data_IF_622899188818
#
_entry.id   IF_622899188818
#
_cell.length_a   1.000
_cell.length_b   1.000
_cell.length_c   1.000
_cell.angle_alpha   90.00
_cell.angle_beta   90.00
_cell.angle_gamma   90.00
#
_symmetry.space_group_name_H-M   'P 1'
#
loop_
_entity.id
_entity.type
_entity.pdbx_description
1 polymer ?
#
# COMPACT_ATOMS: atom_id res chain seq x y z
N UNK A 1 -51.13 19.43 -25.01
CA UNK A 1 -49.18 19.12 -24.94
C UNK A 1 -49.43 18.10 -23.82
N UNK A 2 -49.72 16.76 -24.65
CA UNK A 2 -49.68 15.93 -23.71
C UNK A 2 -47.95 14.88 -23.86
N UNK A 3 -47.02 15.11 -23.69
CA UNK A 3 -45.39 14.58 -23.06
C UNK A 3 -45.63 13.13 -23.42
N UNK A 4 -45.66 12.12 -24.39
CA UNK A 4 -45.50 11.20 -24.66
C UNK A 4 -43.93 10.66 -23.98
N UNK A 5 -43.90 10.18 -22.84
CA UNK A 5 -42.72 9.37 -22.15
C UNK A 5 -42.69 7.77 -22.56
N UNK A 6 -42.06 7.92 -23.56
CA UNK A 6 -41.45 6.57 -24.32
C UNK A 6 -41.85 5.55 -23.00
N UNK A 7 -42.07 3.98 -23.24
CA UNK A 7 -42.30 2.83 -22.29
C UNK A 7 -40.67 2.47 -22.37
N UNK A 8 -39.82 2.53 -22.96
CA UNK A 8 -38.42 2.26 -22.90
C UNK A 8 -37.57 3.46 -22.42
N UNK A 9 -38.02 4.69 -22.12
CA UNK A 9 -37.63 5.87 -20.98
C UNK A 9 -37.77 5.08 -19.33
N UNK A 10 -38.54 4.39 -19.03
CA UNK A 10 -39.00 3.92 -17.66
C UNK A 10 -38.58 2.66 -17.74
N UNK A 11 -37.57 1.81 -18.23
CA UNK A 11 -37.01 1.30 -18.53
C UNK A 11 -35.52 1.59 -18.42
N UNK A 12 -35.15 2.03 -19.14
CA UNK A 12 -33.88 3.29 -18.75
C UNK A 12 -33.87 3.64 -17.19
N UNK A 13 -34.72 4.63 -16.70
CA UNK A 13 -34.81 4.68 -15.85
C UNK A 13 -34.52 4.20 -14.42
N UNK A 14 -35.16 2.98 -14.46
CA UNK A 14 -35.32 1.74 -13.44
C UNK A 14 -34.38 0.69 -13.73
N UNK A 15 -33.52 1.07 -14.19
CA UNK A 15 -32.43 0.70 -14.87
C UNK A 15 -31.37 1.07 -14.43
N UNK A 16 -31.07 2.66 -14.23
CA UNK A 16 -30.18 3.66 -13.37
C UNK A 16 -30.80 3.73 -12.34
N UNK A 17 -31.81 3.30 -11.81
CA UNK A 17 -32.65 3.14 -10.10
C UNK A 17 -32.01 1.87 -9.57
N UNK A 18 -31.59 1.06 -10.20
CA UNK A 18 -31.14 -0.42 -9.70
C UNK A 18 -29.64 -0.29 -9.69
N UNK A 19 -29.03 0.24 -10.58
CA UNK A 19 -27.53 0.90 -10.29
C UNK A 19 -26.98 1.55 -9.25
N UNK A 20 -28.51 2.39 -7.73
CA UNK A 20 -27.69 3.29 -7.42
C UNK A 20 -28.23 2.64 -5.89
N UNK A 21 -28.91 1.78 -5.15
CA UNK A 21 -29.22 1.60 -4.10
C UNK A 21 -27.36 1.62 -3.37
N UNK A 22 -27.35 3.11 -2.93
CA UNK A 22 -26.25 3.25 -2.08
C UNK A 22 -26.93 2.79 -0.29
N UNK A 23 -26.57 1.47 -0.42
CA UNK A 23 -27.18 0.81 0.97
C UNK A 23 -25.87 1.32 1.87
N UNK A 24 -26.87 1.99 2.73
CA UNK A 24 -26.20 2.81 4.08
C UNK A 24 -24.59 2.56 4.13
N UNK A 25 -23.61 2.85 4.43
CA UNK A 25 -22.43 2.64 4.93
C UNK A 25 -22.10 1.99 6.08
N UNK A 26 -21.82 0.48 5.16
CA UNK A 26 -21.53 -0.86 6.03
C UNK A 26 -20.28 -0.79 6.81
N UNK A 27 -20.81 -0.93 8.06
CA UNK A 27 -19.77 -0.81 8.72
C UNK A 27 -18.97 -2.59 9.43
N UNK A 28 -17.85 -2.64 9.34
CA UNK A 28 -17.65 -4.44 9.83
C UNK A 28 -18.28 -4.37 11.11
N UNK A 29 -18.63 -5.62 11.39
CA UNK A 29 -19.15 -6.21 13.09
C UNK A 29 -17.55 -6.94 13.27
N UNK A 30 -17.87 -6.66 14.52
CA UNK A 30 -16.74 -8.15 15.80
C UNK A 30 -16.66 -9.25 15.00
N UNK A 31 -15.50 -9.82 14.63
CA UNK A 31 -15.48 -11.03 14.28
C UNK A 31 -15.55 -11.61 13.16
N UNK A 32 -15.57 -10.07 12.06
CA UNK A 32 -15.41 -10.02 10.60
C UNK A 32 -13.66 -10.11 10.09
N UNK A 33 -13.55 -10.53 9.29
CA UNK A 33 -12.31 -10.68 8.45
C UNK A 33 -11.74 -9.34 7.74
N UNK A 34 -10.66 -8.90 7.68
CA UNK A 34 -10.29 -8.08 6.49
C UNK A 34 -8.96 -8.17 6.30
N UNK A 35 -9.10 -7.99 5.03
CA UNK A 35 -7.29 -8.67 4.68
C UNK A 35 -6.78 -7.09 3.77
N UNK A 36 -5.60 -6.97 3.82
CA UNK A 36 -4.97 -5.45 3.47
C UNK A 36 -4.27 -6.20 1.79
N UNK A 37 -4.62 -5.14 0.89
CA UNK A 37 -4.20 -5.30 -0.89
C UNK A 37 -3.02 -4.17 -0.59
N UNK A 38 -2.60 -3.38 0.38
CA UNK A 38 -1.90 -2.15 -0.08
C UNK A 38 -1.32 -1.90 1.29
N UNK A 39 0.63 -2.71 1.19
CA UNK A 39 1.42 -2.16 2.71
C UNK A 39 1.38 -0.87 3.01
N UNK A 40 1.19 -0.21 4.09
CA UNK A 40 1.43 0.98 4.71
C UNK A 40 0.15 1.49 5.46
N UNK A 41 -0.68 0.82 5.66
CA UNK A 41 -1.96 1.02 5.86
C UNK A 41 -1.58 1.01 7.44
N UNK A 42 -1.75 2.19 8.98
CA UNK A 42 -1.56 1.64 10.17
C UNK A 42 -3.54 1.66 10.85
N UNK A 43 -3.00 0.59 11.71
CA UNK A 43 -4.37 0.17 12.35
C UNK A 43 -4.45 0.42 13.71
N UNK A 44 -5.05 1.11 14.82
CA UNK A 44 -5.26 0.81 15.60
C UNK A 44 -5.64 -0.17 16.41
N UNK A 45 -5.61 -0.94 17.00
CA UNK A 45 -5.56 -2.65 17.53
C UNK A 45 -6.49 -2.61 19.04
N UNK A 46 -6.82 -1.26 19.52
CA UNK A 46 -7.46 -1.20 20.77
C UNK A 46 -5.81 -1.59 21.87
N UNK A 47 -6.51 -0.94 23.08
CA UNK A 47 -5.16 -1.27 24.16
C UNK A 47 -6.09 0.60 25.08
N UNK A 48 -6.16 0.19 26.36
CA UNK A 48 -6.79 1.40 26.87
C UNK A 48 -6.75 2.44 27.29
N UNK A 49 -5.60 3.03 26.69
CA UNK A 49 -5.14 4.15 26.48
C UNK A 49 -4.52 4.62 25.18
N UNK A 50 -5.29 6.21 25.73
CA UNK A 50 -4.78 7.15 24.06
C UNK A 50 -3.43 7.18 23.63
N UNK A 51 -2.31 6.60 24.57
CA UNK A 51 -1.03 7.33 24.57
C UNK A 51 -0.48 5.89 24.09
N UNK A 52 -0.77 4.76 25.04
CA UNK A 52 -0.11 3.59 24.78
C UNK A 52 -1.22 2.43 23.92
N UNK A 53 -1.77 2.97 22.74
CA UNK A 53 -2.38 2.33 21.65
C UNK A 53 -2.13 1.47 20.98
N UNK A 54 -1.91 0.40 20.95
CA UNK A 54 -0.77 -0.57 19.87
C UNK A 54 -1.35 -0.14 18.51
N UNK A 55 -0.74 0.68 17.57
CA UNK A 55 -0.47 1.00 16.74
C UNK A 55 -0.41 -0.02 15.64
N UNK A 56 -0.89 -0.48 14.59
CA UNK A 56 -0.04 -1.27 13.60
C UNK A 56 0.01 -1.28 12.35
N UNK A 57 1.19 -1.15 11.61
CA UNK A 57 1.42 -0.87 10.20
C UNK A 57 1.13 -2.51 9.79
N UNK A 58 -0.03 -2.33 8.78
CA UNK A 58 -0.48 -3.90 7.97
C UNK A 58 0.74 -3.72 6.60
N UNK A 59 0.79 -4.92 6.85
CA UNK A 59 1.26 -5.60 5.06
C UNK A 59 0.94 -5.98 4.59
N UNK A 60 0.86 -5.82 2.81
CA UNK A 60 0.16 -6.58 1.81
C UNK A 60 -0.37 -8.34 2.04
N UNK A 61 -1.37 -8.87 1.78
CA UNK A 61 -1.65 -10.20 2.02
C UNK A 61 -2.01 -10.02 3.91
N UNK A 62 -1.53 -9.51 4.91
CA UNK A 62 -1.84 -9.64 6.16
C UNK A 62 -3.86 -9.80 6.21
N UNK A 63 -4.26 -10.50 6.91
CA UNK A 63 -5.86 -10.56 7.68
C UNK A 63 -5.60 -10.67 8.81
N UNK A 64 -6.89 -9.38 9.30
CA UNK A 64 -7.11 -9.74 10.72
C UNK A 64 -8.20 -9.64 11.10
N UNK A 65 -8.76 -10.19 12.31
CA UNK A 65 -9.72 -10.21 12.69
C UNK A 65 -10.27 -8.72 12.84
N UNK A 66 -11.74 -8.09 13.20
CA UNK A 66 -12.05 -7.04 13.48
C UNK A 66 -12.59 -7.18 15.05
N UNK A 67 -12.21 -6.40 15.95
CA UNK A 67 -12.39 -6.57 16.88
C UNK A 67 -13.62 -4.92 17.19
N UNK A 68 -14.19 -5.18 18.45
CA UNK A 68 -15.05 -4.13 19.33
C UNK A 68 -14.21 -3.13 19.57
N UNK A 69 -12.93 -3.30 20.28
CA UNK A 69 -11.89 -2.34 20.61
C UNK A 69 -11.38 -1.46 19.30
N UNK A 70 -10.98 -2.67 18.08
CA UNK A 70 -10.35 -1.46 16.81
C UNK A 70 -11.56 -0.40 16.40
N UNK A 71 -13.18 -1.22 16.08
CA UNK A 71 -13.57 -0.06 16.09
C UNK A 71 -13.95 1.38 16.91
N UNK A 72 -13.94 1.13 18.23
CA UNK A 72 -13.90 1.78 18.78
C UNK A 72 -12.65 2.90 18.50
N UNK A 73 -11.21 2.15 18.94
CA UNK A 73 -9.91 3.15 18.65
C UNK A 73 -9.95 3.39 17.10
N UNK A 74 -10.90 3.48 16.33
CA UNK A 74 -11.33 4.30 14.86
C UNK A 74 -11.80 5.08 15.04
N UNK A 75 -12.62 4.98 16.13
CA UNK A 75 -13.71 6.75 16.28
C UNK A 75 -12.48 8.22 16.67
N UNK A 76 -12.99 8.81 15.65
CA UNK A 76 -12.15 10.35 15.66
C UNK A 76 -13.13 11.09 17.15
N UNK A 77 -12.52 12.00 17.32
CA UNK A 77 -13.18 12.62 18.17
C UNK A 77 -13.92 13.34 18.60
N UNK A 78 -14.94 13.24 17.54
CA UNK A 78 -16.51 13.52 16.91
C UNK A 78 -17.43 12.54 17.52
N UNK A 79 -16.92 11.10 17.63
CA UNK A 79 -16.96 9.93 17.47
C UNK A 79 -17.40 9.53 16.31
N UNK A 80 -16.94 9.83 15.54
CA UNK A 80 -17.26 9.31 14.09
C UNK A 80 -16.15 8.46 13.56
N UNK A 81 -16.98 7.96 12.47
CA UNK A 81 -16.03 6.50 11.69
C UNK A 81 -15.71 7.04 9.94
N UNK A 82 -16.44 8.25 9.54
CA UNK A 82 -16.44 8.51 8.33
C UNK A 82 -15.25 8.29 7.51
N UNK A 83 -14.34 8.73 8.82
CA UNK A 83 -12.63 8.82 8.27
C UNK A 83 -11.62 8.09 8.80
N UNK A 84 -12.57 7.18 9.02
CA UNK A 84 -11.64 6.57 9.56
C UNK A 84 -12.03 4.70 8.44
N UNK A 85 -10.32 4.04 8.77
CA UNK A 85 -10.77 2.21 7.87
C UNK A 85 -12.08 1.83 7.99
N UNK A 86 -12.21 1.76 9.29
CA UNK A 86 -13.56 1.27 9.05
C UNK A 86 -15.06 1.84 8.74
N UNK A 87 -14.75 2.92 8.65
CA UNK A 87 -16.02 3.56 7.80
C UNK A 87 -16.31 3.52 5.88
N UNK A 88 -14.31 3.17 5.70
CA UNK A 88 -14.83 2.84 4.46
C UNK A 88 -14.06 1.71 3.65
N UNK A 89 -13.95 0.46 4.79
CA UNK A 89 -13.79 -0.69 4.33
C UNK A 89 -14.92 -1.44 3.23
N UNK A 90 -15.94 -0.97 3.07
CA UNK A 90 -16.74 -1.40 1.99
C UNK A 90 -16.78 -0.43 1.32
N UNK A 91 -16.21 0.79 0.98
CA UNK A 91 -16.93 1.46 0.14
C UNK A 91 -15.08 1.95 -1.13
N UNK A 92 -14.94 0.86 -1.74
CA UNK A 92 -13.80 1.08 -2.50
C UNK A 92 -13.42 2.88 -3.25
N UNK A 93 -14.66 3.62 -3.30
CA UNK A 93 -14.32 4.75 -3.68
C UNK A 93 -14.13 5.85 -2.77
N UNK A 94 -14.36 5.50 -1.76
CA UNK A 94 -14.35 6.79 -0.51
C UNK A 94 -12.28 5.69 -0.24
N UNK A 95 -11.61 4.92 -0.15
CA UNK A 95 -10.47 4.37 0.11
C UNK A 95 -9.85 4.31 -1.13
N UNK A 96 -10.55 4.97 -2.43
CA UNK A 96 -9.05 5.44 -3.14
C UNK A 96 -9.65 6.93 -3.40
N UNK A 97 -10.46 8.05 -2.99
CA UNK A 97 -10.76 9.09 -3.01
C UNK A 97 -9.13 9.76 -1.34
N UNK A 98 -9.89 8.73 -0.24
CA UNK A 98 -8.74 9.08 1.07
C UNK A 98 -7.05 9.14 0.50
N UNK A 99 -6.96 7.83 0.05
CA UNK A 99 -5.41 6.97 0.23
C UNK A 99 -4.77 7.20 -1.22
N UNK A 100 -5.72 7.38 -2.31
CA UNK A 100 -4.98 7.03 -3.67
C UNK A 100 -5.62 5.57 -4.37
N UNK A 101 -5.84 4.39 -3.60
CA UNK A 101 -6.04 3.33 -3.60
C UNK A 101 -6.86 2.52 -2.48
N UNK A 102 -7.37 1.50 -2.71
CA UNK A 102 -7.55 0.48 -1.98
C UNK A 102 -6.99 0.06 -1.41
N UNK A 103 -7.32 0.21 -0.14
CA UNK A 103 -5.92 -0.49 0.72
C UNK A 103 -6.74 -2.00 1.57
N UNK A 104 -8.08 -1.90 2.06
CA UNK A 104 -7.97 -2.83 2.44
C UNK A 104 -9.79 -3.98 2.16
N UNK A 105 -10.09 -4.98 1.99
CA UNK A 105 -11.62 -5.03 1.19
C UNK A 105 -11.96 -6.18 2.72
N UNK A 106 -13.17 -6.31 2.75
CA UNK A 106 -13.34 -7.51 3.93
C UNK A 106 -13.24 -9.11 3.36
N UNK A 107 -12.98 -9.89 4.10
CA UNK A 107 -12.48 -11.45 3.93
C UNK A 107 -11.83 -11.60 4.18
N UNK A 108 -10.95 -13.20 4.19
CA UNK A 108 -9.97 -13.48 4.36
C UNK A 108 -9.09 -12.72 2.89
N UNK A 109 -7.57 -13.24 3.05
CA UNK A 109 -6.75 -12.80 1.94
C UNK A 109 -7.11 -14.28 0.71
N UNK A 110 -7.28 -13.60 -0.25
CA UNK A 110 -6.96 -14.42 -1.52
C UNK A 110 -5.86 -15.41 -1.59
N UNK A 111 -5.64 -16.34 -2.06
CA UNK A 111 -4.86 -17.67 -1.60
C UNK A 111 -3.67 -17.14 -2.90
N UNK A 112 -3.74 -16.61 -3.66
CA UNK A 112 -3.23 -15.94 -4.80
C UNK A 112 -2.63 -14.92 -4.41
N UNK A 113 -2.65 -14.04 -3.52
CA UNK A 113 -2.27 -12.88 -3.38
C UNK A 113 -1.09 -12.60 -2.44
N UNK A 114 -0.16 -12.26 -3.40
CA UNK A 114 1.14 -12.23 -3.32
C UNK A 114 1.56 -11.34 -1.80
N UNK A 115 2.50 -11.47 -1.22
CA UNK A 115 2.42 -10.33 0.10
C UNK A 115 3.10 -9.45 -0.34
N UNK A 116 3.70 -8.79 -1.97
CA UNK A 116 4.75 -8.11 -2.41
C UNK A 116 3.78 -7.83 -4.42
N UNK A 117 4.44 -6.27 -4.13
CA UNK A 117 4.11 -6.05 -5.46
C UNK A 117 5.52 -6.04 -6.20
N UNK A 118 5.33 -6.16 -7.43
CA UNK A 118 7.00 -6.14 -8.52
C UNK A 118 7.37 -4.95 -8.53
N UNK A 119 8.97 -4.66 -8.15
CA UNK A 119 9.42 -3.67 -7.87
C UNK A 119 9.49 -3.00 -6.47
N UNK A 120 8.72 -3.34 -5.34
CA UNK A 120 8.47 -2.82 -4.10
C UNK A 120 9.76 -3.52 -3.43
N UNK A 121 10.02 -2.57 -2.78
CA UNK A 121 11.15 -3.38 -1.26
C UNK A 121 10.55 -4.47 -1.11
N UNK A 122 9.66 -5.03 -0.09
CA UNK A 122 9.01 -6.28 0.22
C UNK A 122 9.54 -7.08 -1.39
N UNK A 123 9.09 -6.96 -2.56
CA UNK A 123 9.47 -7.57 -3.31
C UNK A 123 10.77 -8.28 -4.03
N UNK A 124 11.74 -7.07 -3.59
CA UNK A 124 12.88 -7.33 -3.88
C UNK A 124 13.84 -8.19 -2.62
N UNK A 125 13.24 -7.85 -1.27
CA UNK A 125 13.86 -8.68 -0.16
C UNK A 125 12.89 -10.16 -0.30
N UNK A 126 12.03 -10.21 -1.02
CA UNK A 126 11.62 -11.50 -1.24
C UNK A 126 11.91 -12.33 -2.22
N UNK A 127 12.61 -11.38 -2.99
CA UNK A 127 13.52 -12.53 -4.11
C UNK A 127 14.77 -12.56 -3.64
N UNK A 128 15.49 -11.85 -2.70
CA UNK A 128 16.60 -12.01 -2.43
C UNK A 128 16.31 -13.16 -1.32
N UNK A 129 15.74 -13.39 -0.90
CA UNK A 129 15.35 -14.36 -0.09
C UNK A 129 15.40 -15.81 -0.38
N UNK A 130 14.90 -15.47 -1.64
CA UNK A 130 14.51 -17.14 -1.94
C UNK A 130 15.54 -17.32 -2.95
N UNK A 131 16.09 -15.91 -3.58
CA UNK A 131 17.69 -16.52 -4.38
C UNK A 131 19.07 -16.95 -3.13
N UNK A 132 18.53 -16.49 -2.25
CA UNK A 132 19.73 -17.04 -1.33
C UNK A 132 19.35 -18.59 -0.58
N UNK A 133 18.45 -18.60 -0.88
CA UNK A 133 18.03 -20.47 -0.40
C UNK A 133 18.49 -21.18 -1.54
N UNK A 134 17.69 -20.45 -2.82
CA UNK A 134 18.63 -21.45 -4.11
C UNK A 134 20.18 -21.81 -4.31
N UNK A 135 20.62 -20.55 -3.74
CA UNK A 135 22.35 -20.47 -3.63
C UNK A 135 22.22 -21.60 -2.47
N UNK A 136 21.84 -21.82 -1.35
CA UNK A 136 22.18 -22.55 -0.38
C UNK A 136 22.13 -24.54 -0.57
N UNK A 137 21.81 -24.82 -1.93
CA UNK A 137 21.02 -26.05 -2.00
C UNK A 137 23.08 -26.56 -2.64
N UNK A 138 22.91 -27.75 -2.29
CA UNK A 138 24.02 -28.65 -2.01
C UNK A 138 24.21 -28.93 -4.03
N UNK A 139 23.29 -29.22 -4.78
CA UNK A 139 23.43 -29.46 -6.04
C UNK A 139 23.46 -28.82 -6.65
N UNK A 140 24.12 -28.83 -8.05
CA UNK A 140 24.32 -27.53 -9.26
C UNK A 140 23.12 -27.75 -9.73
N UNK A 141 22.54 -28.82 -10.14
CA UNK A 141 20.76 -29.34 -11.23
C UNK A 141 19.83 -28.53 -10.13
N UNK A 142 19.92 -28.80 -9.26
CA UNK A 142 18.72 -28.52 -7.91
C UNK A 142 18.88 -26.92 -7.92
N UNK A 143 20.08 -26.33 -7.67
CA UNK A 143 20.09 -24.84 -7.95
C UNK A 143 19.69 -23.98 -8.78
N UNK A 144 20.17 -24.86 -9.86
CA UNK A 144 19.40 -24.35 -11.57
C UNK A 144 18.10 -24.25 -11.47
N UNK A 145 16.95 -25.21 -11.39
CA UNK A 145 15.91 -25.32 -11.44
C UNK A 145 15.26 -24.16 -10.19
N UNK A 146 15.77 -24.17 -9.28
CA UNK A 146 15.55 -23.54 -7.88
C UNK A 146 15.56 -21.74 -8.17
N UNK A 147 16.68 -21.31 -9.19
CA UNK A 147 17.07 -20.07 -9.63
C UNK A 147 15.88 -19.92 -10.91
N UNK A 148 15.92 -20.63 -11.84
CA UNK A 148 14.58 -20.82 -12.69
C UNK A 148 12.89 -20.29 -12.32
N UNK A 149 12.55 -21.45 -10.88
CA UNK A 149 11.64 -20.80 -10.18
C UNK A 149 11.63 -19.35 -9.78
N UNK A 150 12.78 -18.94 -9.09
CA UNK A 150 12.61 -18.05 -8.86
C UNK A 150 12.61 -16.77 -9.74
N UNK A 151 13.05 -16.70 -10.84
CA UNK A 151 13.14 -15.92 -12.29
C UNK A 151 11.73 -16.06 -12.54
N UNK A 152 10.70 -16.80 -12.14
CA UNK A 152 9.45 -17.50 -13.05
C UNK A 152 8.39 -16.79 -12.12
N UNK A 153 8.91 -16.61 -10.32
CA UNK A 153 7.73 -16.22 -9.68
C UNK A 153 7.92 -14.64 -9.41
N UNK A 154 8.93 -14.37 -9.75
CA UNK A 154 9.73 -12.97 -9.61
C UNK A 154 9.80 -12.11 -10.56
N UNK A 155 10.51 -12.43 -11.34
CA UNK A 155 10.51 -11.80 -12.72
C UNK A 155 11.73 -11.37 -12.63
N UNK A 156 12.53 -10.95 -13.77
CA UNK A 156 13.41 -9.93 -13.90
C UNK A 156 14.29 -9.52 -12.58
N UNK A 157 15.19 -9.48 -12.72
CA UNK A 157 16.16 -8.49 -11.69
C UNK A 157 15.71 -7.01 -12.07
N UNK A 158 15.29 -6.16 -10.87
CA UNK A 158 15.14 -4.59 -11.13
C UNK A 158 16.70 -4.46 -11.55
N UNK A 159 15.99 -2.82 -12.36
CA UNK A 159 17.93 -2.71 -12.52
C UNK A 159 18.15 -1.62 -11.59
N UNK A 160 19.29 -1.99 -11.21
CA UNK A 160 20.32 -1.84 -10.41
C UNK A 160 21.07 -0.11 -10.81
N UNK A 161 20.97 0.01 -11.78
CA UNK A 161 20.80 1.16 -12.17
C UNK A 161 20.06 2.42 -11.82
N UNK A 162 20.33 3.15 -10.95
CA UNK A 162 19.66 4.36 -10.63
C UNK A 162 20.46 5.90 -10.87
N UNK A 163 20.12 6.07 -12.29
CA UNK A 163 21.20 7.93 -12.35
C UNK A 163 20.34 8.43 -11.34
N UNK A 164 21.22 8.80 -9.91
CA UNK A 164 20.91 9.98 -9.21
C UNK A 164 21.27 11.27 -9.39
N UNK A 165 22.37 11.35 -10.70
CA UNK A 165 22.59 12.67 -10.94
C UNK A 165 21.55 13.27 -11.96
N UNK A 166 20.91 14.12 -12.03
CA UNK A 166 20.38 15.05 -12.16
C UNK A 166 21.33 16.19 -12.96
N UNK A 167 21.96 15.97 -14.53
CA UNK A 167 23.09 16.81 -14.82
C UNK A 167 21.81 18.10 -15.54
N UNK A 168 22.92 19.52 -14.66
CA UNK A 168 22.18 20.55 -15.47
C UNK A 168 23.10 20.96 -16.50
N UNK A 169 22.64 20.97 -17.54
CA UNK A 169 23.58 21.02 -19.16
C UNK A 169 24.65 22.10 -18.50
N UNK A 170 25.78 21.98 -18.63
CA UNK A 170 26.98 22.76 -18.91
C UNK A 170 27.45 23.28 -17.40
N UNK A 171 27.24 21.68 -16.33
CA UNK A 171 27.78 21.78 -15.13
C UNK A 171 28.70 20.75 -14.48
N UNK A 172 29.46 20.37 -13.88
CA UNK A 172 29.97 19.36 -13.57
C UNK A 172 29.85 19.23 -12.94
N UNK A 173 29.60 17.92 -12.14
CA UNK A 173 29.21 17.54 -10.73
C UNK A 173 30.28 18.04 -9.71
N UNK A 174 32.21 17.76 -10.64
CA UNK A 174 33.08 18.19 -9.64
C UNK A 174 32.86 19.92 -9.47
N UNK A 175 32.76 20.72 -10.11
CA UNK A 175 33.02 21.69 -9.87
C UNK A 175 31.84 22.21 -9.06
N UNK A 176 30.42 21.72 -9.38
CA UNK A 176 29.30 22.44 -7.76
C UNK A 176 29.68 21.67 -6.71
N UNK A 177 30.53 20.69 -6.73
CA UNK A 177 31.35 20.01 -5.46
C UNK A 177 32.08 20.97 -4.83
N UNK A 178 33.00 21.27 -5.91
CA UNK A 178 33.99 22.23 -5.16
C UNK A 178 33.53 23.57 -4.58
N UNK A 179 32.52 24.31 -5.48
CA UNK A 179 32.20 25.55 -5.49
C UNK A 179 31.60 25.31 -3.40
N UNK A 180 30.87 24.53 -3.84
CA UNK A 180 29.68 24.32 -1.98
C UNK A 180 31.01 23.86 -1.26
N UNK A 181 32.33 22.98 -1.49
CA UNK A 181 33.30 23.18 0.01
C UNK A 181 34.12 24.41 0.11
N UNK A 182 34.12 25.42 -1.11
CA UNK A 182 34.56 27.06 -0.72
C UNK A 182 33.71 27.98 -0.54
N UNK A 183 32.65 27.52 -0.25
CA UNK A 183 31.34 28.46 0.11
C UNK A 183 31.54 28.14 1.67
N UNK A 184 31.60 26.75 1.89
CA UNK A 184 31.54 25.93 3.49
C UNK A 184 32.76 26.44 3.79
N UNK A 185 34.36 26.75 3.35
CA UNK A 185 35.20 27.43 3.70
C UNK A 185 35.40 28.75 4.09
N UNK A 186 34.55 29.52 3.55
CA UNK A 186 34.23 31.27 3.34
C UNK A 186 33.15 31.68 4.96
N UNK A 187 32.74 30.50 4.95
CA UNK A 187 31.41 30.83 6.16
C UNK A 187 32.11 30.10 7.45
N UNK A 188 33.37 29.69 7.40
CA UNK A 188 33.76 29.43 8.62
C UNK A 188 33.24 27.67 8.63
N UNK A 189 32.69 27.06 8.53
CA UNK A 189 32.17 26.05 8.42
C UNK A 189 33.01 25.28 8.43
N UNK A 190 33.47 24.20 9.44
CA UNK A 190 34.79 23.29 9.63
C UNK A 190 34.43 22.20 9.01
N UNK A 191 34.84 21.85 7.77
CA UNK A 191 34.73 20.17 7.57
C UNK A 191 35.03 19.24 8.56
N UNK A 192 33.72 18.83 9.22
CA UNK A 192 33.81 17.68 10.04
C UNK A 192 34.38 16.36 9.78
N UNK A 193 35.46 16.34 9.84
CA UNK A 193 36.06 14.86 9.20
C UNK A 193 36.21 14.65 10.48
N UNK A 194 35.66 13.41 11.20
CA UNK A 194 35.78 12.54 11.87
C UNK A 194 35.86 11.12 11.55
#
# INVERSE_FOLDING_TARGET
MNDTTTPDDLDAILAANTATAASAPRIPVPGEQVHCLRSGLTVNLGGGSMITGRAVVLERGQTFTVTSEMIEAARDRNGSLATSWVGVVYDEERQVKRYGAVMVRPGPAPSDLRPWEYGTPEWMRARDTARRRAYALPSEAERAEALAEVERIYGPAGSTSKTTAVYRPGEHPTERAAAAQAERRRQGIADGTR
#
